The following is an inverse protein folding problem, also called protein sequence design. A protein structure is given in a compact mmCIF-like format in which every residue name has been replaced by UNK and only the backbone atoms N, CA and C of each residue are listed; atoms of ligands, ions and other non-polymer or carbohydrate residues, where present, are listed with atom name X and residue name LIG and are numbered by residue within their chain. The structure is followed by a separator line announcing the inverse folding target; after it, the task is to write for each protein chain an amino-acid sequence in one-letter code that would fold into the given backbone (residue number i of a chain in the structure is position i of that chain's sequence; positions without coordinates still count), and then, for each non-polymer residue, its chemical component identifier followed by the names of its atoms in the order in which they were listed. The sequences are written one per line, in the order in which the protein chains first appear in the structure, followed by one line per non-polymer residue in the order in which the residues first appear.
data_IF_617607204074
#
_entry.id   IF_617607204074
#
_cell.length_a   1.000
_cell.length_b   1.000
_cell.length_c   1.000
_cell.angle_alpha   90.00
_cell.angle_beta   90.00
_cell.angle_gamma   90.00
#
_symmetry.space_group_name_H-M   'P 1'
#
loop_
_entity.id
_entity.type
_entity.pdbx_description
1 polymer ?
#
# COMPACT_ATOMS: atom_id res chain seq x y z
N UNK A 1 -55.07 -3.30 37.10
CA UNK A 1 -55.22 -2.61 35.44
C UNK A 1 -53.74 -1.83 35.20
N UNK A 2 -53.75 -1.05 36.10
CA UNK A 2 -52.30 -0.48 36.06
C UNK A 2 -51.43 -1.03 35.61
N UNK A 3 -50.60 -2.36 36.26
CA UNK A 3 -49.95 -2.86 36.70
C UNK A 3 -49.23 -3.94 34.99
N UNK A 4 -50.17 -4.13 34.57
CA UNK A 4 -49.97 -4.99 32.86
C UNK A 4 -49.77 -4.08 32.39
N UNK A 5 -49.93 -2.41 32.12
CA UNK A 5 -49.29 -1.52 31.61
C UNK A 5 -47.53 -1.02 31.32
N UNK A 6 -47.72 -1.22 32.66
CA UNK A 6 -46.08 -0.83 33.11
C UNK A 6 -45.32 -2.45 32.57
N UNK A 7 -45.33 -3.76 32.49
CA UNK A 7 -44.65 -3.99 31.93
C UNK A 7 -44.75 -4.33 29.85
N UNK A 8 -45.73 -3.70 29.28
CA UNK A 8 -45.88 -3.66 28.03
C UNK A 8 -45.23 -2.72 27.66
N UNK A 9 -45.35 -1.43 28.43
CA UNK A 9 -44.12 -0.26 28.05
C UNK A 9 -42.52 -0.57 28.00
N UNK A 10 -42.16 -1.03 29.25
CA UNK A 10 -40.62 -1.32 29.68
C UNK A 10 -40.02 -2.07 28.39
N UNK A 11 -41.13 -3.14 27.70
CA UNK A 11 -40.46 -4.07 26.58
C UNK A 11 -40.36 -3.52 25.48
N UNK A 12 -41.59 -2.66 25.07
CA UNK A 12 -41.73 -1.52 24.21
C UNK A 12 -40.49 -0.45 23.99
N UNK A 13 -40.37 0.13 25.02
CA UNK A 13 -38.98 0.93 25.13
C UNK A 13 -37.74 0.27 25.08
N UNK A 14 -37.53 -0.95 25.00
CA UNK A 14 -36.30 -1.80 25.00
C UNK A 14 -36.15 -2.80 23.75
N UNK A 15 -37.11 -2.46 23.20
CA UNK A 15 -37.40 -2.97 21.78
C UNK A 15 -36.77 -1.58 20.82
N UNK A 16 -37.38 -0.75 21.00
CA UNK A 16 -36.97 0.62 20.30
C UNK A 16 -35.91 0.60 20.47
N UNK A 17 -34.90 1.06 21.93
CA UNK A 17 -33.92 1.19 21.47
C UNK A 17 -32.86 0.09 20.81
N UNK A 18 -33.22 -1.24 21.35
CA UNK A 18 -32.35 -2.14 20.32
C UNK A 18 -32.50 -1.76 18.71
N UNK A 19 -33.83 -1.38 18.51
CA UNK A 19 -33.56 -0.97 16.85
C UNK A 19 -33.08 -0.09 16.42
N UNK A 20 -32.83 1.37 16.65
CA UNK A 20 -32.62 2.58 17.57
C UNK A 20 -30.79 2.19 16.86
N UNK A 21 -30.35 1.62 17.91
CA UNK A 21 -28.97 0.90 17.91
C UNK A 21 -28.16 0.16 16.55
N UNK A 22 -29.54 -0.26 16.06
CA UNK A 22 -28.98 -1.52 15.05
C UNK A 22 -28.93 -0.51 13.77
N UNK A 23 -29.73 0.58 13.54
CA UNK A 23 -29.57 0.75 12.71
C UNK A 23 -28.48 2.65 12.96
N UNK A 24 -28.10 2.38 13.68
CA UNK A 24 -26.99 3.68 14.08
C UNK A 24 -25.41 2.96 13.74
N UNK A 25 -25.36 1.80 12.95
CA UNK A 25 -24.14 1.10 12.44
C UNK A 25 -23.90 1.62 11.06
N UNK A 26 -23.05 2.54 10.56
CA UNK A 26 -22.42 2.95 9.75
C UNK A 26 -20.88 2.07 9.66
N UNK A 27 -21.11 0.71 8.58
CA UNK A 27 -20.44 0.34 7.98
C UNK A 27 -19.95 1.02 6.89
N UNK A 28 -18.82 1.57 7.22
CA UNK A 28 -18.12 2.51 5.80
C UNK A 28 -16.72 1.12 5.18
N UNK A 29 -17.92 0.66 3.96
CA UNK A 29 -16.66 -0.25 3.23
C UNK A 29 -15.77 0.77 2.44
N UNK A 30 -14.54 0.62 2.91
CA UNK A 30 -13.76 0.94 1.90
C UNK A 30 -13.46 0.06 0.16
N UNK A 31 -13.20 1.07 -0.42
CA UNK A 31 -13.03 0.09 -2.00
C UNK A 31 -11.72 -0.34 -2.02
N UNK A 32 -11.51 -1.20 -2.54
CA UNK A 32 -10.07 -2.19 -2.98
C UNK A 32 -9.42 -0.67 -3.77
N UNK A 33 -8.15 -1.20 -3.29
CA UNK A 33 -7.17 -0.52 -3.92
C UNK A 33 -6.95 -0.61 -5.13
N UNK A 34 -6.95 0.54 -6.20
CA UNK A 34 -6.56 0.11 -7.86
C UNK A 34 -5.56 -0.94 -8.07
N UNK A 35 -5.35 -2.01 -9.19
CA UNK A 35 -4.45 -2.72 -9.39
C UNK A 35 -2.98 -1.52 -9.94
N UNK A 36 -1.84 -2.25 -9.19
CA UNK A 36 -0.71 -1.52 -9.96
C UNK A 36 -0.53 -1.86 -11.31
N UNK A 37 -0.36 -0.73 -12.43
CA UNK A 37 0.08 -0.60 -13.96
C UNK A 37 1.72 -0.93 -13.90
N UNK A 38 1.41 -1.55 -14.84
CA UNK A 38 3.71 -1.61 -14.76
C UNK A 38 3.87 -0.38 -16.25
N UNK A 39 5.17 0.42 -15.33
CA UNK A 39 5.25 1.74 -16.11
C UNK A 39 6.51 1.51 -16.74
N UNK A 40 7.46 2.22 -17.58
CA UNK A 40 8.76 2.51 -17.73
C UNK A 40 9.21 3.31 -16.67
N UNK A 41 10.23 2.73 -16.29
CA UNK A 41 10.95 3.54 -14.91
C UNK A 41 11.46 4.93 -15.08
N UNK A 42 11.70 5.15 -16.17
CA UNK A 42 11.37 6.78 -16.10
C UNK A 42 10.67 7.46 -16.50
N UNK A 43 9.01 7.29 -16.21
CA UNK A 43 8.24 7.68 -16.18
C UNK A 43 8.08 8.38 -14.62
N UNK A 44 8.53 7.88 -13.82
CA UNK A 44 8.40 7.93 -12.40
C UNK A 44 9.77 8.16 -11.54
N UNK A 45 11.11 7.81 -12.13
CA UNK A 45 11.92 7.76 -10.94
C UNK A 45 13.00 8.23 -11.70
N UNK A 46 14.26 8.69 -11.14
CA UNK A 46 15.36 9.15 -11.56
C UNK A 46 16.30 8.52 -10.84
N UNK A 47 17.52 8.32 -11.16
CA UNK A 47 19.14 7.95 -10.96
C UNK A 47 19.57 9.14 -9.92
N UNK A 48 20.19 8.21 -8.71
CA UNK A 48 20.72 9.36 -7.72
C UNK A 48 21.99 8.80 -7.47
N UNK A 49 22.56 8.25 -7.56
CA UNK A 49 23.87 7.65 -7.25
C UNK A 49 24.30 6.68 -8.40
N UNK A 50 25.80 6.86 -8.96
CA UNK A 50 26.36 6.00 -9.96
C UNK A 50 25.53 6.02 -11.18
N UNK A 51 25.33 6.67 -12.10
CA UNK A 51 24.23 6.41 -13.34
C UNK A 51 24.64 5.11 -14.31
N UNK A 52 25.82 4.74 -14.18
CA UNK A 52 26.22 4.05 -15.04
C UNK A 52 26.13 2.51 -14.50
N UNK A 53 25.83 2.58 -13.17
CA UNK A 53 25.25 1.28 -12.85
C UNK A 53 24.07 1.27 -12.74
N UNK A 54 23.34 1.95 -13.74
CA UNK A 54 21.71 1.22 -13.81
C UNK A 54 21.71 0.90 -15.13
N UNK A 55 21.53 0.09 -15.37
CA UNK A 55 21.19 -0.58 -16.96
C UNK A 55 19.77 -0.82 -17.35
N UNK A 56 18.90 -0.48 -18.35
CA UNK A 56 18.27 -0.17 -18.87
C UNK A 56 17.26 -1.33 -20.24
N UNK A 57 16.48 -2.04 -19.90
CA UNK A 57 16.15 -2.95 -20.91
C UNK A 57 14.92 -2.39 -21.38
N UNK A 58 14.29 -3.05 -22.52
CA UNK A 58 12.74 -2.92 -22.88
C UNK A 58 12.34 -1.90 -22.71
N UNK A 59 13.30 -0.75 -23.49
CA UNK A 59 12.80 0.62 -23.13
C UNK A 59 12.53 1.30 -21.74
N UNK A 60 13.68 1.06 -20.78
CA UNK A 60 13.58 1.17 -19.27
C UNK A 60 11.91 0.33 -18.79
N UNK A 61 11.59 -0.57 -19.12
CA UNK A 61 9.87 -1.21 -17.76
C UNK A 61 11.19 -1.94 -17.35
N UNK A 62 12.11 -2.66 -16.96
CA UNK A 62 13.40 -3.45 -16.79
C UNK A 62 14.69 -2.24 -16.41
N UNK A 63 14.51 -2.44 -14.82
CA UNK A 63 16.15 -2.31 -14.80
C UNK A 63 16.93 -2.92 -13.95
N UNK A 64 18.43 -3.12 -13.83
CA UNK A 64 19.32 -3.59 -13.30
C UNK A 64 20.15 -2.44 -12.86
N UNK A 65 20.29 -2.83 -11.28
CA UNK A 65 21.23 -2.08 -10.13
C UNK A 65 22.44 -3.34 -9.99
N UNK A 66 23.81 -2.51 -10.22
CA UNK A 66 24.78 -3.23 -10.25
C UNK A 66 25.31 -2.21 -8.81
N UNK A 67 26.49 -3.81 -7.65
CA UNK A 67 26.85 -3.38 -6.76
C UNK A 67 28.12 -3.69 -7.36
N UNK A 68 29.34 -3.45 -6.79
CA UNK A 68 30.73 -3.88 -7.45
C UNK A 68 31.56 -2.98 -6.01
N UNK A 69 32.69 -3.43 -6.22
CA UNK A 69 33.61 -3.05 -5.01
C UNK A 69 34.24 -1.36 -5.06
N UNK A 70 33.61 -0.79 -5.75
CA UNK A 70 33.83 0.54 -5.91
C UNK A 70 32.58 1.22 -5.57
N UNK A 71 31.33 0.90 -6.30
CA UNK A 71 30.39 1.46 -5.82
C UNK A 71 29.15 0.86 -6.05
N UNK A 72 27.90 1.08 -5.34
CA UNK A 72 26.67 0.97 -5.44
C UNK A 72 25.90 1.83 -6.31
N UNK A 73 23.90 1.65 -6.27
CA UNK A 73 23.73 2.72 -7.15
C UNK A 73 22.17 2.66 -6.28
N UNK A 74 21.32 3.58 -6.75
CA UNK A 74 20.19 4.27 -6.13
C UNK A 74 19.46 5.28 -7.03
N UNK A 75 18.01 5.32 -6.95
CA UNK A 75 17.33 5.78 -7.55
C UNK A 75 16.20 6.24 -6.59
N UNK A 76 15.54 7.58 -6.90
CA UNK A 76 14.37 7.81 -6.22
C UNK A 76 13.06 8.62 -7.22
N UNK A 77 12.26 8.76 -6.09
CA UNK A 77 11.22 8.97 -7.15
C UNK A 77 11.29 10.77 -7.42
N UNK A 78 10.48 11.13 -8.80
CA UNK A 78 10.41 12.41 -9.25
C UNK A 78 9.86 13.44 -8.13
N UNK A 79 8.69 12.73 -7.52
CA UNK A 79 7.78 13.54 -6.58
C UNK A 79 7.73 13.09 -5.29
N UNK A 80 7.22 13.48 -4.57
CA UNK A 80 6.95 13.72 -2.83
C UNK A 80 5.54 12.94 -2.81
N UNK A 81 5.16 12.00 -1.97
CA UNK A 81 3.76 11.17 -1.67
C UNK A 81 3.73 11.48 -0.14
N UNK A 82 2.27 11.77 0.32
CA UNK A 82 1.61 11.83 1.42
C UNK A 82 1.64 10.34 1.80
N UNK A 83 0.69 9.92 1.02
CA UNK A 83 -0.14 8.67 0.77
C UNK A 83 -0.18 7.95 -0.03
N UNK A 84 0.04 7.19 -0.48
CA UNK A 84 -0.46 6.00 -1.66
C UNK A 84 -0.45 4.98 -1.69
N UNK A 85 -0.22 3.51 -2.94
CA UNK A 85 0.28 2.41 -3.08
C UNK A 85 1.02 2.50 -4.11
N UNK A 86 2.26 1.72 -3.34
CA UNK A 86 3.87 2.15 -4.34
C UNK A 86 4.08 0.69 -4.29
N UNK A 87 4.23 0.53 -5.63
CA UNK A 87 4.47 -1.41 -6.00
C UNK A 87 5.71 -1.80 -7.03
N UNK A 88 6.60 -2.72 -6.56
CA UNK A 88 7.86 -3.11 -7.40
C UNK A 88 7.66 -4.21 -7.75
N UNK A 89 8.51 -4.70 -8.94
CA UNK A 89 8.99 -5.65 -9.18
C UNK A 89 10.09 -5.83 -8.96
N UNK A 90 10.54 -7.07 -7.91
CA UNK A 90 11.75 -7.14 -7.65
C UNK A 90 12.66 -8.83 -7.99
N UNK A 91 13.13 -8.90 -8.67
CA UNK A 91 14.18 -10.00 -8.59
C UNK A 91 15.53 -9.87 -8.07
N UNK A 92 15.84 -10.55 -7.18
CA UNK A 92 16.73 -10.58 -6.31
C UNK A 92 18.50 -10.95 -6.49
N UNK A 93 19.22 -10.37 -6.50
CA UNK A 93 20.64 -11.06 -6.69
C UNK A 93 20.92 -12.37 -6.55
N UNK A 94 21.37 -12.98 -7.77
CA UNK A 94 21.14 -15.26 -7.50
C UNK A 94 23.16 -15.43 -7.10
N UNK A 95 22.21 -16.55 -6.35
CA UNK A 95 23.81 -16.81 -5.79
C UNK A 95 24.10 -15.73 -4.59
N UNK A 96 25.51 -16.26 -4.45
CA UNK A 96 26.20 -15.72 -3.10
C UNK A 96 26.10 -14.17 -3.26
N UNK A 97 25.49 -13.77 -2.23
CA UNK A 97 25.04 -12.42 -1.75
C UNK A 97 25.29 -12.11 -0.87
N UNK A 98 26.33 -12.59 0.17
CA UNK A 98 26.55 -12.21 1.41
C UNK A 98 26.88 -11.03 1.58
N UNK A 99 26.36 -9.82 3.08
CA UNK A 99 26.52 -8.82 2.53
C UNK A 99 26.15 -7.55 1.90
N UNK A 100 25.32 -8.13 1.01
CA UNK A 100 24.70 -7.08 0.51
C UNK A 100 23.10 -6.57 0.63
N UNK A 101 22.91 -5.68 0.43
CA UNK A 101 21.47 -4.77 0.64
C UNK A 101 20.54 -4.73 -0.80
N UNK A 102 19.43 -4.90 -0.91
CA UNK A 102 18.57 -4.67 -2.15
C UNK A 102 17.35 -4.03 -1.17
N UNK A 103 17.41 -2.65 -1.55
CA UNK A 103 16.32 -1.70 -0.66
C UNK A 103 15.23 -1.25 -1.75
N UNK A 104 14.38 -1.25 -1.02
CA UNK A 104 12.93 -0.42 -1.92
C UNK A 104 12.26 0.38 -0.64
N UNK A 105 12.04 1.40 -0.21
CA UNK A 105 11.80 2.51 0.97
C UNK A 105 11.08 3.54 0.24
#
# INVERSE_FOLDING_TARGET
MLLNLRWGVRHYLVLVTFSIFALSSNVVLGAAPKKAVAVPFGRNYVPTWAFDHIKYFNGGNEIQLLLDNYTGTGFQSKGSYLFGHFSMQIKMVAGDSAGTVTAFY
#
